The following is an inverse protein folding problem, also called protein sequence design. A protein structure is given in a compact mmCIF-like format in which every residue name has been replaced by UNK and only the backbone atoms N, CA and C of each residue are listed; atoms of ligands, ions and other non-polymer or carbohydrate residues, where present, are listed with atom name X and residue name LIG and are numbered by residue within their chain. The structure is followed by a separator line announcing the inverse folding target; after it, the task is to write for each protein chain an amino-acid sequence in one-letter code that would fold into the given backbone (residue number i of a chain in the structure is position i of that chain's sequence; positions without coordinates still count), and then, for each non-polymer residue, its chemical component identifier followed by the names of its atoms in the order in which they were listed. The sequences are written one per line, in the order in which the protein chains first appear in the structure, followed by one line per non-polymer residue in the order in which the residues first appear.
data_IF_645218304395
#
_entry.id   IF_645218304395
#
_cell.length_a   1.000
_cell.length_b   1.000
_cell.length_c   1.000
_cell.angle_alpha   90.00
_cell.angle_beta   90.00
_cell.angle_gamma   90.00
#
_symmetry.space_group_name_H-M   'P 1'
#
loop_
_entity.id
_entity.type
_entity.pdbx_description
1 polymer ?
#
# COMPACT_ATOMS: atom_id res chain seq x y z
N UNK A 1 18.15 21.93 -0.69
CA UNK A 1 17.63 22.18 0.23
C UNK A 1 18.04 21.31 1.56
N UNK A 2 17.93 21.67 2.80
CA UNK A 2 18.51 20.60 4.17
C UNK A 2 17.20 19.46 4.26
N UNK A 3 16.22 20.05 3.79
CA UNK A 3 14.87 18.89 3.60
C UNK A 3 14.55 18.88 2.17
N UNK A 4 14.97 17.44 1.53
CA UNK A 4 14.63 17.28 0.24
C UNK A 4 13.68 16.06 0.65
N UNK A 5 12.34 16.70 0.59
CA UNK A 5 10.88 15.29 0.61
C UNK A 5 10.76 15.28 -0.85
N UNK A 6 10.17 13.97 -1.39
CA UNK A 6 9.49 13.85 -2.76
C UNK A 6 7.95 14.82 -2.56
N UNK A 7 7.55 14.49 -3.51
CA UNK A 7 6.32 14.84 -3.57
C UNK A 7 5.06 14.23 -2.97
N UNK A 8 4.00 15.05 -2.38
CA UNK A 8 3.09 13.88 -1.18
C UNK A 8 2.42 12.71 -1.65
N UNK A 9 2.33 12.32 -2.67
CA UNK A 9 1.99 10.97 -3.38
C UNK A 9 2.56 10.06 -3.24
N UNK A 10 4.11 10.24 -3.16
CA UNK A 10 5.22 9.34 -2.89
C UNK A 10 5.71 9.26 -1.27
N UNK A 11 4.85 10.58 -0.46
CA UNK A 11 5.38 9.93 0.95
C UNK A 11 4.86 8.25 1.66
N UNK A 12 4.11 7.72 1.07
CA UNK A 12 3.53 5.92 1.88
C UNK A 12 5.04 5.14 1.26
N UNK A 13 5.17 5.12 0.09
CA UNK A 13 6.75 4.53 -0.55
C UNK A 13 7.78 4.75 -0.08
N UNK A 14 8.42 6.52 0.65
CA UNK A 14 9.45 6.62 0.84
C UNK A 14 9.17 6.15 2.19
N UNK A 15 7.94 6.11 3.10
CA UNK A 15 7.97 6.21 4.39
C UNK A 15 8.11 4.18 4.61
N UNK A 16 7.65 3.76 3.42
CA UNK A 16 8.48 2.21 3.68
C UNK A 16 9.17 1.87 3.43
N UNK A 17 9.91 2.84 2.24
CA UNK A 17 11.37 2.33 2.34
C UNK A 17 12.35 2.49 3.07
N UNK A 18 12.15 3.46 4.02
CA UNK A 18 12.94 3.84 5.45
C UNK A 18 12.28 2.92 6.09
N UNK A 19 11.81 2.10 6.36
CA UNK A 19 11.12 1.11 7.34
C UNK A 19 11.74 -0.26 7.37
N UNK A 20 11.69 -0.59 5.87
CA UNK A 20 12.26 -1.74 5.54
C UNK A 20 13.63 -2.37 4.80
N UNK A 21 13.49 -1.20 3.81
CA UNK A 21 14.92 -1.25 2.92
C UNK A 21 15.13 -1.31 1.56
N UNK A 22 16.20 -0.89 0.60
CA UNK A 22 15.28 -0.62 -0.80
C UNK A 22 14.81 -2.23 -1.23
N UNK A 23 15.62 -3.43 -1.14
CA UNK A 23 15.08 -4.91 -1.91
C UNK A 23 13.78 -5.19 -1.11
N UNK A 24 13.64 -5.05 0.15
CA UNK A 24 12.11 -4.99 0.48
C UNK A 24 11.15 -3.96 -0.18
N UNK A 25 11.61 -3.01 -0.13
CA UNK A 25 10.40 -1.80 -0.06
C UNK A 25 10.05 -1.98 -1.83
N UNK A 26 11.21 -2.27 -2.88
CA UNK A 26 11.07 -1.99 -4.07
C UNK A 26 10.00 -3.71 -4.58
N UNK A 27 10.25 -4.80 -4.03
CA UNK A 27 9.80 -5.95 -4.27
C UNK A 27 8.42 -5.96 -3.66
N UNK A 28 7.77 -5.59 -2.50
CA UNK A 28 6.89 -5.45 -1.52
C UNK A 28 5.66 -4.45 -2.57
N UNK A 29 6.61 -3.37 -2.63
CA UNK A 29 5.38 -2.01 -3.33
C UNK A 29 5.19 -2.75 -5.20
N UNK A 30 6.40 -2.97 -6.05
CA UNK A 30 6.00 -3.65 -6.94
C UNK A 30 5.10 -5.26 -7.01
N UNK A 31 4.77 -6.21 -6.33
CA UNK A 31 4.08 -7.29 -5.57
C UNK A 31 2.46 -6.95 -5.26
N UNK A 32 2.64 -5.74 -4.59
CA UNK A 32 1.27 -4.60 -3.91
C UNK A 32 0.72 -4.24 -5.57
N UNK A 33 1.39 -3.81 -6.46
CA UNK A 33 0.66 -2.99 -7.86
C UNK A 33 0.36 -4.51 -8.35
N UNK A 34 0.98 -5.82 -8.66
CA UNK A 34 0.70 -6.65 -9.33
C UNK A 34 -0.31 -7.28 -8.98
N UNK A 35 -0.59 -7.49 -7.78
CA UNK A 35 -1.88 -7.73 -6.96
C UNK A 35 -3.17 -7.07 -7.18
N UNK A 36 -2.64 -5.83 -7.58
CA UNK A 36 -4.07 -4.43 -8.07
C UNK A 36 -4.67 -4.90 -9.75
N UNK A 37 -3.33 -5.25 -10.57
CA UNK A 37 -3.59 -6.07 -11.65
C UNK A 37 -4.21 -7.03 -11.89
N UNK A 38 -4.02 -8.59 -11.06
CA UNK A 38 -4.51 -9.69 -10.87
C UNK A 38 -6.05 -9.63 -9.62
N UNK A 39 -6.22 -8.43 -9.36
CA UNK A 39 -7.23 -8.19 -8.42
C UNK A 39 -8.44 -8.85 -8.70
N UNK A 40 -9.19 -8.64 -9.99
CA UNK A 40 -10.38 -9.15 -10.24
C UNK A 40 -10.40 -10.89 -10.65
N UNK A 41 -9.20 -11.56 -10.71
CA UNK A 41 -9.13 -12.46 -10.66
C UNK A 41 -9.16 -13.74 -9.16
N UNK A 42 -8.47 -12.57 -8.65
CA UNK A 42 -8.74 -12.90 -7.29
C UNK A 42 -9.86 -12.89 -6.37
N UNK A 43 -10.85 -11.74 -6.64
CA UNK A 43 -12.10 -11.33 -5.99
C UNK A 43 -12.96 -12.51 -6.70
N UNK A 44 -12.83 -12.73 -7.88
CA UNK A 44 -13.58 -13.81 -8.27
C UNK A 44 -12.99 -15.46 -7.85
N UNK A 45 -12.18 -15.44 -7.40
CA UNK A 45 -12.09 -17.18 -6.78
C UNK A 45 -12.43 -16.87 -5.56
N UNK A 46 -12.31 -15.71 -4.62
CA UNK A 46 -13.24 -15.39 -3.42
C UNK A 46 -14.80 -15.72 -3.33
N UNK A 47 -15.34 -14.87 -4.78
CA UNK A 47 -16.97 -15.03 -4.73
C UNK A 47 -17.24 -16.26 -5.03
N UNK A 48 -16.31 -17.35 -6.38
CA UNK A 48 -16.68 -18.77 -5.99
C UNK A 48 -16.89 -19.28 -4.76
N UNK A 49 -16.00 -19.01 -3.72
CA UNK A 49 -16.30 -20.17 -2.64
C UNK A 49 -17.51 -19.33 -1.64
N UNK A 50 -17.40 -18.29 -1.75
CA UNK A 50 -18.22 -17.03 -0.77
C UNK A 50 -18.89 -16.33 -1.57
N UNK A 51 -19.90 -16.27 -1.58
CA UNK A 51 -20.49 -15.14 -2.90
C UNK A 51 -20.89 -13.93 -1.87
N UNK A 52 -21.15 -13.86 -0.96
CA UNK A 52 -21.79 -12.66 -0.25
C UNK A 52 -20.51 -12.52 0.74
N UNK A 53 -19.01 -12.53 0.19
CA UNK A 53 -17.83 -11.93 0.62
C UNK A 53 -17.78 -10.58 0.76
N UNK A 54 -17.90 -10.00 1.75
CA UNK A 54 -16.67 -8.76 1.85
C UNK A 54 -15.51 -8.36 1.98
N UNK A 55 -14.94 -9.10 2.07
CA UNK A 55 -13.20 -9.61 1.95
C UNK A 55 -12.58 -8.23 1.31
N UNK A 56 -12.80 -8.35 -0.20
CA UNK A 56 -12.69 -7.29 -1.14
C UNK A 56 -12.59 -5.95 -0.45
N UNK A 57 -13.75 -6.11 -0.06
CA UNK A 57 -13.64 -4.35 0.86
C UNK A 57 -12.72 -4.25 2.42
N UNK A 58 -13.14 -5.30 3.17
CA UNK A 58 -12.07 -5.12 4.16
C UNK A 58 -10.41 -4.99 4.00
N UNK A 59 -10.36 -5.92 2.43
CA UNK A 59 -8.45 -5.37 2.03
C UNK A 59 -8.52 -4.42 1.49
N UNK A 60 -9.25 -3.72 0.66
CA UNK A 60 -9.64 -2.30 0.50
C UNK A 60 -9.35 -1.30 1.23
N UNK A 61 -10.08 -1.56 2.29
CA UNK A 61 -9.68 -0.60 3.96
C UNK A 61 -8.38 -0.93 4.21
N UNK A 62 -8.11 -2.30 4.51
CA UNK A 62 -6.95 -2.12 5.02
C UNK A 62 -5.70 -1.70 3.96
N UNK A 63 -5.26 -1.91 2.75
CA UNK A 63 -5.02 -1.08 2.03
C UNK A 63 -4.84 0.62 1.97
N UNK A 64 -6.26 1.03 1.67
CA UNK A 64 -6.22 2.70 2.37
C UNK A 64 -5.50 2.96 3.39
N UNK A 65 -5.80 2.50 4.97
CA UNK A 65 -5.12 2.68 5.77
C UNK A 65 -4.10 2.71 6.04
N UNK A 66 -3.79 1.78 5.40
CA UNK A 66 -1.74 1.77 5.66
C UNK A 66 -0.90 2.69 4.72
N UNK A 67 -1.99 3.02 3.54
CA UNK A 67 -1.27 3.92 2.49
C UNK A 67 -1.62 5.80 3.41
N UNK A 68 -2.69 5.78 4.24
CA UNK A 68 -2.82 6.76 4.75
C UNK A 68 -2.63 7.24 5.66
N UNK A 69 -2.06 6.31 6.97
CA UNK A 69 -1.56 5.97 7.70
C UNK A 69 0.31 6.44 7.40
N UNK A 70 0.54 5.94 6.11
CA UNK A 70 2.43 6.00 6.34
C UNK A 70 2.62 7.63 5.61
N UNK A 71 1.13 7.70 4.75
CA UNK A 71 1.32 9.13 4.54
C UNK A 71 1.27 10.37 5.37
N UNK A 72 0.42 9.98 6.30
CA UNK A 72 0.39 10.85 7.52
C UNK A 72 1.91 10.86 8.43
N UNK A 73 2.12 9.65 8.30
CA UNK A 73 3.26 9.50 9.18
C UNK A 73 4.76 10.05 8.50
N UNK A 74 4.72 10.28 7.50
CA UNK A 74 5.23 10.75 6.45
C UNK A 74 5.40 12.12 6.52
N UNK A 75 4.64 13.16 6.92
CA UNK A 75 3.96 14.33 6.92
C UNK A 75 4.16 14.42 8.39
N UNK A 76 3.69 14.05 9.57
CA UNK A 76 3.82 14.23 10.74
C UNK A 76 5.30 14.20 11.41
N UNK A 77 5.85 13.59 11.17
CA UNK A 77 8.03 13.17 10.85
C UNK A 77 8.47 14.19 10.33
N UNK A 78 8.21 15.36 11.15
CA UNK A 78 8.85 16.69 11.26
C UNK A 78 10.37 16.28 11.45
N UNK A 79 11.41 16.20 10.91
CA UNK A 79 13.01 16.28 12.10
C UNK A 79 12.62 17.26 12.89
#
# INVERSE_FOLDING_TARGET
PEHIKPEWYFFFTFRWLKLTGLTFAVLSLGFGGFMLVIWPFVDAAIRKVRPNSEASIFIGILGFLALLGLTLWEVLAMH
#
